data_IF_554947005264
#
_entry.id   IF_554947005264
#
_cell.length_a   1.000
_cell.length_b   1.000
_cell.length_c   1.000
_cell.angle_alpha   90.00
_cell.angle_beta   90.00
_cell.angle_gamma   90.00
#
_symmetry.space_group_name_H-M   'P 1'
#
loop_
_entity.id
_entity.type
_entity.pdbx_description
1 polymer ?
#
# COMPACT_ATOMS: atom_id res chain seq x y z
N UNK A 1 -17.58 -8.13 38.52
CA UNK A 1 -18.83 -9.33 38.29
C UNK A 1 -19.36 -9.01 36.93
N UNK A 2 -18.68 -9.77 36.13
CA UNK A 2 -19.36 -9.33 34.87
C UNK A 2 -20.55 -10.29 34.71
N UNK A 3 -21.89 -9.27 34.45
CA UNK A 3 -23.10 -9.64 33.95
C UNK A 3 -23.30 -10.79 32.48
N UNK A 4 -23.46 -12.04 32.19
CA UNK A 4 -23.60 -12.87 31.39
C UNK A 4 -24.99 -12.40 29.83
N UNK A 5 -25.83 -11.11 30.97
CA UNK A 5 -27.05 -10.73 30.16
C UNK A 5 -27.32 -10.18 29.00
N UNK A 6 -26.02 -9.37 28.49
CA UNK A 6 -26.36 -8.20 27.92
C UNK A 6 -26.03 -8.66 26.23
N UNK A 7 -25.37 -9.87 26.11
CA UNK A 7 -24.87 -9.83 24.52
C UNK A 7 -25.93 -10.81 23.24
N UNK A 8 -27.20 -11.34 24.27
CA UNK A 8 -28.00 -11.99 23.38
C UNK A 8 -29.14 -11.27 23.26
N UNK A 9 -29.56 -11.06 21.75
CA UNK A 9 -30.47 -10.18 21.58
C UNK A 9 -31.20 -11.02 20.69
N UNK A 10 -30.85 -11.97 19.86
CA UNK A 10 -32.06 -12.60 19.00
C UNK A 10 -31.87 -14.50 19.72
N UNK A 11 -32.73 -15.12 19.06
CA UNK A 11 -32.32 -16.53 19.40
C UNK A 11 -33.17 -17.09 17.92
N UNK A 12 -32.09 -18.53 17.93
CA UNK A 12 -32.12 -19.35 16.77
C UNK A 12 -32.76 -20.53 17.26
N UNK A 13 -33.48 -21.06 16.48
CA UNK A 13 -34.76 -22.38 17.21
C UNK A 13 -33.67 -23.63 16.26
N UNK A 14 -33.07 -24.51 16.48
CA UNK A 14 -32.54 -25.65 15.48
C UNK A 14 -33.98 -26.65 15.01
N UNK A 15 -33.69 -27.30 14.16
CA UNK A 15 -34.36 -28.98 14.04
C UNK A 15 -35.02 -29.59 15.11
N UNK A 16 -33.80 -29.47 15.80
CA UNK A 16 -33.77 -30.25 17.20
C UNK A 16 -34.85 -29.45 18.17
N UNK A 17 -35.64 -28.55 18.22
CA UNK A 17 -35.92 -27.84 19.02
C UNK A 17 -34.98 -27.15 19.87
N UNK A 18 -33.69 -27.32 19.86
CA UNK A 18 -32.66 -26.77 20.69
C UNK A 18 -33.00 -24.98 20.51
N UNK A 19 -32.84 -24.27 21.64
CA UNK A 19 -33.26 -23.08 21.56
C UNK A 19 -31.52 -22.13 21.86
N UNK A 20 -30.83 -21.69 20.62
CA UNK A 20 -29.72 -20.66 20.91
C UNK A 20 -29.97 -19.16 20.99
N UNK A 21 -29.96 -19.15 22.40
CA UNK A 21 -29.66 -17.29 22.99
C UNK A 21 -27.90 -16.60 21.85
N UNK A 22 -28.73 -16.15 21.18
CA UNK A 22 -27.43 -15.71 20.24
C UNK A 22 -27.70 -14.00 20.17
N UNK A 23 -26.39 -13.62 18.66
CA UNK A 23 -26.47 -12.40 18.32
C UNK A 23 -26.10 -12.49 16.79
N UNK A 24 -26.99 -12.67 16.03
CA UNK A 24 -26.80 -12.83 14.68
C UNK A 24 -25.73 -11.56 14.28
N UNK A 25 -24.42 -12.13 13.40
CA UNK A 25 -23.93 -11.17 12.64
C UNK A 25 -23.97 -11.00 11.57
N UNK A 26 -24.20 -12.02 10.64
CA UNK A 26 -24.82 -12.06 9.01
C UNK A 26 -25.12 -13.27 9.43
N UNK A 27 -26.45 -12.70 8.38
CA UNK A 27 -27.00 -14.06 7.43
C UNK A 27 -26.28 -14.06 5.99
N UNK A 28 -26.02 -15.19 5.87
CA UNK A 28 -25.56 -16.04 4.47
C UNK A 28 -26.70 -16.59 3.27
N UNK A 29 -26.07 -17.04 2.23
CA UNK A 29 -27.32 -17.77 1.14
C UNK A 29 -27.54 -18.98 2.05
N UNK A 30 -26.23 -19.91 2.62
CA UNK A 30 -26.40 -20.87 2.73
C UNK A 30 -26.88 -21.09 4.65
N UNK A 31 -25.72 -20.48 5.51
CA UNK A 31 -25.02 -20.05 6.83
C UNK A 31 -25.67 -19.26 7.47
N UNK A 32 -25.90 -19.04 8.76
CA UNK A 32 -25.56 -17.75 9.75
C UNK A 32 -25.03 -17.63 10.56
N UNK A 33 -24.35 -17.20 10.61
CA UNK A 33 -22.81 -16.39 11.86
C UNK A 33 -23.40 -15.95 12.46
N UNK A 34 -23.48 -16.10 14.00
CA UNK A 34 -24.02 -15.64 14.93
C UNK A 34 -22.77 -15.62 16.29
N UNK A 35 -22.80 -15.02 17.70
CA UNK A 35 -21.96 -15.12 18.75
C UNK A 35 -23.03 -15.67 20.04
N UNK A 36 -22.24 -16.35 20.57
CA UNK A 36 -23.51 -16.94 21.69
C UNK A 36 -22.08 -16.84 22.77
N UNK A 37 -22.68 -17.03 24.12
CA UNK A 37 -22.13 -17.11 25.27
C UNK A 37 -22.04 -18.76 26.53
N UNK A 38 -20.70 -19.43 25.91
CA UNK A 38 -21.75 -21.01 27.10
C UNK A 38 -20.13 -20.51 28.14
N UNK A 39 -20.48 -20.68 29.17
CA UNK A 39 -19.84 -20.88 30.82
C UNK A 39 -18.89 -19.24 30.56
N UNK A 40 -19.55 -18.33 30.79
CA UNK A 40 -18.88 -17.09 30.99
C UNK A 40 -17.87 -16.51 29.62
N UNK A 41 -18.32 -17.45 28.50
CA UNK A 41 -16.50 -16.71 27.45
C UNK A 41 -17.51 -16.38 26.41
N UNK A 42 -17.41 -15.91 25.54
CA UNK A 42 -18.10 -15.53 24.30
C UNK A 42 -17.83 -16.20 22.68
N UNK A 43 -18.22 -16.96 22.25
CA UNK A 43 -17.67 -17.65 20.89
C UNK A 43 -18.48 -17.27 19.80
N UNK A 44 -17.83 -17.10 18.87
CA UNK A 44 -18.19 -16.86 17.47
C UNK A 44 -18.58 -18.31 16.72
N UNK A 45 -19.71 -18.49 15.94
CA UNK A 45 -19.89 -19.77 15.60
C UNK A 45 -20.66 -19.63 14.39
N UNK A 46 -20.74 -20.48 13.23
CA UNK A 46 -21.30 -20.92 12.10
C UNK A 46 -22.36 -22.07 11.72
N UNK A 47 -23.27 -21.99 11.81
CA UNK A 47 -24.64 -23.28 11.70
C UNK A 47 -25.92 -22.76 10.28
N UNK A 48 -25.66 -24.01 9.54
CA UNK A 48 -26.57 -24.10 7.94
C UNK A 48 -27.73 -23.92 8.33
N UNK A 49 -28.21 -23.02 7.78
CA UNK A 49 -29.89 -22.69 7.55
C UNK A 49 -30.49 -24.16 7.38
N UNK A 50 -30.02 -25.13 7.14
CA UNK A 50 -30.63 -26.55 7.28
C UNK A 50 -30.65 -27.15 8.28
N UNK A 51 -30.04 -26.90 9.43
CA UNK A 51 -30.10 -27.40 10.42
C UNK A 51 -31.07 -26.09 11.49
N UNK A 52 -31.67 -25.13 11.26
CA UNK A 52 -32.62 -23.97 11.72
C UNK A 52 -33.82 -24.01 11.37
N UNK A 53 -34.66 -24.15 12.30
CA UNK A 53 -36.04 -24.15 11.91
C UNK A 53 -36.53 -22.69 11.95
N UNK A 54 -36.21 -21.89 12.90
CA UNK A 54 -36.43 -20.58 12.75
C UNK A 54 -35.72 -19.82 13.67
N UNK A 55 -35.41 -18.24 13.02
CA UNK A 55 -34.87 -17.48 13.76
C UNK A 55 -35.57 -16.26 13.99
N UNK A 56 -35.16 -15.65 15.19
CA UNK A 56 -35.59 -14.14 15.47
C UNK A 56 -35.10 -13.22 15.94
N UNK A 57 -35.35 -12.03 15.25
CA UNK A 57 -33.84 -10.75 15.87
C UNK A 57 -34.85 -10.11 16.94
N UNK A 58 -34.23 -9.86 18.14
CA UNK A 58 -34.48 -9.05 19.14
C UNK A 58 -35.49 -9.76 19.89
N UNK A 59 -35.88 -11.17 19.89
CA UNK A 59 -36.61 -11.70 20.49
C UNK A 59 -36.06 -11.06 22.19
N UNK A 60 -35.42 -10.68 22.87
CA UNK A 60 -34.43 -10.32 23.84
C UNK A 60 -34.85 -9.34 23.99
N UNK A 61 -35.38 -8.18 23.41
CA UNK A 61 -35.26 -6.76 23.03
C UNK A 61 -35.81 -6.46 24.36
N UNK A 62 -35.21 -6.16 26.05
CA UNK A 62 -35.37 -5.34 26.96
C UNK A 62 -34.54 -5.48 28.14
N UNK A 63 -33.29 -5.47 27.93
CA UNK A 63 -31.69 -4.98 28.44
C UNK A 63 -30.86 -4.85 27.71
N UNK A 64 -30.67 -3.45 28.29
CA UNK A 64 -29.77 -2.29 27.46
C UNK A 64 -28.49 -2.45 26.75
N UNK A 65 -28.61 -2.06 25.50
CA UNK A 65 -28.00 -1.83 24.17
C UNK A 65 -26.48 -1.68 24.57
N UNK A 66 -25.84 -2.65 25.00
CA UNK A 66 -24.22 -2.58 24.73
C UNK A 66 -23.83 -2.41 23.31
N UNK A 67 -23.17 -1.50 22.98
CA UNK A 67 -22.49 -0.83 21.83
C UNK A 67 -21.58 -1.99 21.51
N UNK A 68 -21.71 -3.47 20.93
CA UNK A 68 -20.60 -3.49 19.99
C UNK A 68 -20.43 -3.08 19.08
N UNK A 69 -19.06 -2.89 18.73
CA UNK A 69 -18.31 -2.35 17.60
C UNK A 69 -18.57 -3.53 16.95
N UNK A 70 -19.61 -3.42 15.65
CA UNK A 70 -19.49 -4.12 14.26
C UNK A 70 -18.54 -3.59 13.73
N UNK A 71 -17.18 -4.07 13.41
CA UNK A 71 -16.21 -3.69 13.04
C UNK A 71 -16.11 -3.47 11.20
N UNK A 72 -17.29 -2.88 10.72
CA UNK A 72 -17.46 -2.29 9.51
C UNK A 72 -15.95 -2.22 8.25
N UNK A 73 -16.10 -3.17 7.49
CA UNK A 73 -15.41 -2.99 7.04
C UNK A 73 -14.91 -1.20 6.29
N UNK A 74 -14.07 -0.41 6.84
CA UNK A 74 -14.03 0.86 6.85
C UNK A 74 -13.01 0.92 5.44
N UNK A 75 -13.69 1.98 4.02
CA UNK A 75 -12.56 2.13 3.35
C UNK A 75 -11.89 3.26 3.85
N UNK A 76 -10.49 2.98 4.11
CA UNK A 76 -9.53 3.67 5.01
C UNK A 76 -9.17 4.52 3.24
N UNK A 77 -8.79 6.02 3.45
CA UNK A 77 -8.34 7.00 2.82
C UNK A 77 -6.65 6.97 3.14
N UNK A 78 -5.70 7.16 2.37
CA UNK A 78 -4.31 7.37 2.51
C UNK A 78 -3.63 7.80 1.62
N UNK A 79 -2.84 8.86 2.27
CA UNK A 79 -1.78 10.33 1.56
C UNK A 79 -0.49 9.80 2.17
N UNK A 80 0.87 9.78 1.15
CA UNK A 80 1.73 9.37 1.40
C UNK A 80 2.46 10.39 0.61
N UNK A 81 3.37 11.01 1.69
CA UNK A 81 4.72 11.96 1.13
C UNK A 81 6.29 11.55 1.48
N UNK A 82 6.99 11.40 0.31
CA UNK A 82 8.43 10.90 0.66
C UNK A 82 9.54 11.78 -0.33
N UNK A 83 10.50 11.81 0.50
CA UNK A 83 11.80 12.09 -0.40
C UNK A 83 13.32 12.35 0.44
N UNK A 84 13.99 12.15 -0.54
CA UNK A 84 15.80 11.96 -0.22
C UNK A 84 16.30 11.91 -1.09
N UNK A 85 17.79 11.36 -0.50
CA UNK A 85 18.87 10.75 -1.98
C UNK A 85 18.41 9.29 -2.08
N UNK A 86 18.85 9.24 -3.52
CA UNK A 86 18.38 7.70 -4.04
C UNK A 86 19.74 7.64 -5.38
N UNK A 87 19.81 6.18 -5.29
CA UNK A 87 20.99 6.38 -6.57
C UNK A 87 20.08 5.28 -7.78
N UNK A 88 20.43 5.20 -9.04
CA UNK A 88 20.07 4.35 -9.62
C UNK A 88 20.56 3.24 -9.85
N UNK A 89 20.27 2.37 -10.08
CA UNK A 89 20.93 0.74 -9.93
C UNK A 89 21.66 -0.17 -11.42
N UNK A 90 20.95 1.07 -12.44
CA UNK A 90 21.21 0.15 -13.94
C UNK A 90 22.75 0.49 -13.75
N UNK A 91 23.13 -0.56 -14.45
CA UNK A 91 24.93 -0.80 -14.78
C UNK A 91 25.17 0.48 -15.75
N UNK A 92 26.34 0.93 -15.75
CA UNK A 92 27.36 1.93 -16.43
C UNK A 92 27.89 1.14 -17.67
N UNK A 93 27.56 1.51 -19.01
CA UNK A 93 27.09 0.88 -20.22
C UNK A 93 28.65 0.36 -20.29
N UNK A 94 29.19 -0.86 -21.22
CA UNK A 94 30.23 -0.86 -21.00
C UNK A 94 31.17 -0.42 -22.47
N UNK A 95 30.49 0.18 -23.49
CA UNK A 95 30.76 1.45 -24.08
C UNK A 95 31.22 2.54 -23.99
N UNK A 96 31.10 2.61 -22.36
CA UNK A 96 31.40 4.28 -21.54
C UNK A 96 32.80 4.28 -21.84
N UNK A 97 33.61 5.17 -22.10
CA UNK A 97 35.40 4.75 -21.88
C UNK A 97 35.47 5.35 -20.37
N UNK A 98 36.99 4.60 -19.43
CA UNK A 98 37.02 4.46 -18.25
C UNK A 98 37.02 5.55 -17.89
N UNK A 99 37.51 7.07 -18.47
CA UNK A 99 37.73 8.30 -18.03
C UNK A 99 36.11 8.64 -17.57
N UNK A 100 34.88 8.68 -18.19
CA UNK A 100 34.12 8.62 -18.06
C UNK A 100 33.09 8.27 -17.30
N UNK A 101 33.14 6.73 -16.32
CA UNK A 101 32.61 5.93 -15.83
C UNK A 101 32.42 6.21 -14.41
N UNK A 102 32.97 7.63 -13.56
CA UNK A 102 33.03 8.02 -12.52
C UNK A 102 31.81 9.11 -12.39
N UNK A 103 32.09 9.68 -13.49
CA UNK A 103 31.28 10.89 -13.85
C UNK A 103 29.69 10.77 -14.06
N UNK A 104 29.41 9.04 -15.03
CA UNK A 104 28.39 8.73 -15.21
C UNK A 104 27.72 7.86 -13.96
N UNK A 105 28.75 7.22 -13.31
CA UNK A 105 28.03 6.71 -11.74
C UNK A 105 28.00 7.76 -10.75
N UNK A 106 28.72 9.20 -11.06
CA UNK A 106 27.90 10.05 -9.48
C UNK A 106 26.10 10.52 -10.77
N UNK A 107 26.25 10.25 -11.46
CA UNK A 107 24.99 11.16 -12.61
C UNK A 107 24.19 10.27 -11.84
N UNK A 108 24.32 9.20 -11.37
CA UNK A 108 23.35 8.06 -10.98
C UNK A 108 22.71 8.54 -9.57
N UNK A 109 23.20 9.07 -8.75
CA UNK A 109 22.78 9.87 -7.63
C UNK A 109 22.09 11.23 -7.21
N UNK A 110 21.04 11.04 -7.01
CA UNK A 110 20.39 12.40 -6.51
C UNK A 110 19.31 12.27 -6.24
N UNK A 111 18.57 13.22 -5.76
CA UNK A 111 17.21 13.76 -4.60
C UNK A 111 15.94 13.35 -5.64
N UNK A 112 15.03 12.80 -4.95
CA UNK A 112 13.50 12.71 -5.03
C UNK A 112 12.77 13.12 -4.31
N UNK A 113 11.68 13.38 -4.57
CA UNK A 113 10.64 13.40 -4.07
C UNK A 113 9.28 12.97 -4.95
N UNK A 114 8.19 12.51 -4.04
CA UNK A 114 7.13 11.54 -4.55
C UNK A 114 6.11 11.60 -3.58
N UNK A 115 4.90 11.25 -3.65
CA UNK A 115 3.64 10.94 -2.91
C UNK A 115 2.60 9.79 -3.30
N UNK A 116 2.27 9.73 -2.36
CA UNK A 116 0.48 8.60 -3.15
C UNK A 116 -0.30 9.02 -2.70
N UNK A 117 -1.14 8.78 -3.40
CA UNK A 117 -2.79 8.47 -3.10
C UNK A 117 -3.02 7.46 -3.24
N UNK A 118 -3.80 6.83 -2.10
CA UNK A 118 -4.69 5.38 -2.16
C UNK A 118 -5.97 5.40 -1.17
N UNK A 119 -6.77 4.15 -1.56
CA UNK A 119 -8.14 3.52 -0.96
C UNK A 119 -7.87 2.43 -0.43
N UNK A 120 -7.94 1.39 0.82
CA UNK A 120 -7.67 0.23 0.95
C UNK A 120 -9.36 0.01 1.45
N UNK A 121 -9.79 -0.93 0.38
CA UNK A 121 -10.90 -1.41 0.43
C UNK A 121 -11.05 -3.11 1.01
N UNK A 122 -10.08 -3.31 2.14
CA UNK A 122 -9.70 -4.58 3.01
C UNK A 122 -8.57 -3.74 3.82
N UNK A 123 -8.62 -4.46 4.77
CA UNK A 123 -7.55 -4.19 5.83
C UNK A 123 -5.84 -4.45 5.41
N UNK A 124 -6.27 -5.51 3.90
CA UNK A 124 -4.52 -5.83 3.55
C UNK A 124 -4.60 -4.76 2.13
N UNK A 125 -5.13 -5.14 1.50
CA UNK A 125 -5.15 -4.86 -0.21
C UNK A 125 -5.62 -3.42 -0.23
N UNK A 126 -5.08 -2.84 -0.74
CA UNK A 126 -5.79 -1.29 -1.71
C UNK A 126 -5.29 -0.93 -3.12
N UNK A 127 -6.06 -0.18 -3.20
CA UNK A 127 -5.43 0.42 -4.94
C UNK A 127 -5.05 2.41 -4.66
N UNK A 128 -4.07 2.95 -5.71
CA UNK A 128 -3.81 4.23 -5.78
C UNK A 128 -2.84 5.05 -7.02
N UNK A 129 -2.83 5.99 -6.65
CA UNK A 129 -1.75 6.79 -7.85
C UNK A 129 -0.60 6.76 -6.87
N UNK A 130 1.11 6.71 -7.52
CA UNK A 130 2.03 7.31 -7.04
C UNK A 130 2.22 8.01 -8.19
N UNK A 131 3.19 9.13 -7.97
CA UNK A 131 4.05 10.23 -8.07
C UNK A 131 4.96 10.12 -8.16
N UNK A 132 6.65 10.32 -8.66
CA UNK A 132 7.74 10.53 -7.93
C UNK A 132 8.31 11.55 -8.97
N UNK A 133 9.08 12.49 -8.41
CA UNK A 133 10.36 13.44 -9.44
C UNK A 133 11.38 13.13 -8.99
N UNK A 134 12.69 12.62 -9.69
CA UNK A 134 14.14 12.52 -9.40
C UNK A 134 14.83 13.53 -10.20
N UNK A 135 15.66 13.83 -9.76
CA UNK A 135 16.87 14.82 -10.25
C UNK A 135 18.04 13.86 -10.17
N UNK A 136 19.43 14.22 -10.66
CA UNK A 136 20.54 14.25 -10.68
C UNK A 136 21.46 15.22 -11.50
N UNK A 137 22.32 15.57 -11.07
CA UNK A 137 23.56 16.55 -11.68
C UNK A 137 25.05 16.19 -11.65
N UNK A 138 25.72 15.99 -12.81
CA UNK A 138 27.03 15.85 -12.53
C UNK A 138 27.53 17.08 -13.31
N UNK A 139 28.83 17.04 -13.29
CA UNK A 139 29.93 18.09 -14.05
C UNK A 139 31.72 17.24 -13.76
N UNK A 140 32.03 17.65 -15.21
CA UNK A 140 33.67 16.91 -15.59
C UNK A 140 34.42 18.12 -16.19
N UNK A 141 35.21 18.85 -16.14
CA UNK A 141 36.56 18.88 -16.45
C UNK A 141 37.37 18.74 -17.16
N UNK A 142 37.72 19.39 -18.20
CA UNK A 142 38.99 18.93 -18.86
C UNK A 142 38.37 17.89 -19.75
N UNK A 143 37.28 18.07 -20.37
CA UNK A 143 36.89 17.43 -21.36
C UNK A 143 37.64 17.96 -22.51
N UNK A 144 38.37 16.68 -23.64
CA UNK A 144 38.69 16.70 -25.30
C UNK A 144 37.69 16.79 -26.13
N UNK A 145 37.60 17.81 -26.81
CA UNK A 145 36.29 18.18 -28.01
C UNK A 145 37.61 18.24 -29.06
N UNK A 146 37.56 17.29 -29.83
CA UNK A 146 38.26 17.58 -31.12
C UNK A 146 37.33 18.10 -32.25
N UNK A 147 37.49 19.16 -32.47
CA UNK A 147 36.63 19.34 -34.13
C UNK A 147 37.02 19.44 -35.00
N UNK A 148 37.14 18.77 -35.87
CA UNK A 148 37.54 18.77 -37.38
C UNK A 148 37.98 20.13 -38.13
N UNK A 149 39.07 20.64 -38.49
CA UNK A 149 39.60 21.91 -38.63
C UNK A 149 39.70 23.41 -37.83
N UNK A 150 39.51 22.59 -36.61
CA UNK A 150 39.20 24.12 -35.46
C UNK A 150 40.85 23.94 -34.28
N UNK A 151 40.70 22.42 -34.69
CA UNK A 151 41.72 21.92 -33.07
C UNK A 151 41.31 21.27 -31.79
N UNK A 152 41.95 20.96 -31.04
CA UNK A 152 41.41 20.45 -29.76
C UNK A 152 40.72 21.33 -28.50
N UNK A 153 40.20 21.03 -28.40
CA UNK A 153 39.41 22.26 -26.83
C UNK A 153 39.34 21.62 -25.65
N UNK A 154 39.78 22.08 -24.81
CA UNK A 154 39.46 21.60 -23.26
C UNK A 154 37.69 22.70 -22.87
N UNK A 155 37.04 21.82 -22.27
CA UNK A 155 35.88 22.41 -21.71
C UNK A 155 35.21 21.78 -20.61
N UNK A 156 34.47 22.00 -20.12
CA UNK A 156 33.29 21.60 -18.75
C UNK A 156 32.13 21.46 -19.11
N UNK A 157 31.97 19.45 -19.07
CA UNK A 157 30.55 18.99 -19.50
C UNK A 157 29.58 18.82 -18.13
N UNK A 158 28.51 18.84 -18.58
CA UNK A 158 27.21 19.10 -17.30
C UNK A 158 26.15 18.93 -17.83
N UNK A 159 25.85 17.46 -17.14
CA UNK A 159 24.53 16.81 -17.46
C UNK A 159 23.64 16.85 -16.24
N UNK A 160 22.29 17.07 -16.33
CA UNK A 160 20.61 17.30 -15.71
C UNK A 160 20.00 16.25 -16.25
N UNK A 161 20.05 15.33 -15.35
CA UNK A 161 19.00 14.31 -15.47
C UNK A 161 17.95 14.53 -14.30
N UNK A 162 16.53 14.45 -15.12
CA UNK A 162 15.27 14.37 -14.43
C UNK A 162 14.57 13.20 -14.38
N UNK A 163 14.13 12.29 -14.07
CA UNK A 163 12.87 11.28 -14.66
C UNK A 163 11.69 11.48 -13.57
N UNK A 164 10.96 12.07 -14.35
CA UNK A 164 9.18 11.79 -13.71
C UNK A 164 8.63 10.60 -13.90
N UNK A 165 7.35 9.80 -12.82
CA UNK A 165 6.75 8.69 -12.96
C UNK A 165 5.67 9.32 -12.12
N UNK A 166 4.29 8.65 -12.87
CA UNK A 166 2.76 8.68 -12.49
C UNK A 166 2.32 7.63 -13.49
N UNK A 167 1.61 6.73 -12.00
CA UNK A 167 0.69 5.65 -12.23
C UNK A 167 0.06 4.92 -11.22
N UNK A 168 -1.23 4.47 -11.80
CA UNK A 168 -2.10 3.26 -10.74
C UNK A 168 -0.92 2.56 -10.13
N UNK A 169 -1.04 2.39 -9.06
CA UNK A 169 -0.46 0.93 -7.67
C UNK A 169 -1.43 0.52 -7.11
N UNK A 170 -1.07 -0.85 -6.85
CA UNK A 170 -1.95 -1.85 -6.44
C UNK A 170 -0.91 -1.98 -4.73
N UNK A 171 -1.83 -2.11 -3.46
CA UNK A 171 -0.68 -2.27 -2.21
C UNK A 171 -1.30 -3.65 -1.33
N UNK A 172 -1.01 -4.30 -1.26
CA UNK A 172 -0.79 -5.68 0.13
C UNK A 172 0.23 -4.92 1.15
N UNK A 173 -0.33 -4.99 2.44
CA UNK A 173 -0.22 -4.61 3.75
C UNK A 173 -0.36 -6.03 4.41
N UNK A 174 1.03 -6.75 4.66
CA UNK A 174 0.91 -7.63 5.91
C UNK A 174 1.51 -7.17 7.17
N UNK A 175 0.74 -8.12 8.02
CA UNK A 175 1.02 -7.27 9.72
C UNK A 175 2.00 -8.97 10.34
N UNK A 176 3.01 -8.83 10.99
CA UNK A 176 3.17 -9.59 11.91
C UNK A 176 4.02 -9.69 12.83
N UNK A 177 3.05 -9.76 14.02
CA UNK A 177 3.61 -9.15 15.57
C UNK A 177 3.17 -7.70 15.41
N UNK A 178 4.40 -6.91 15.63
CA UNK A 178 3.97 -5.47 15.79
C UNK A 178 5.23 -4.84 14.35
N UNK A 179 5.47 -5.42 13.41
CA UNK A 179 6.09 -5.17 11.89
C UNK A 179 4.99 -4.58 10.95
N UNK A 180 4.81 -3.73 10.10
CA UNK A 180 3.91 -3.94 8.91
C UNK A 180 4.56 -3.84 7.72
N UNK A 181 4.56 -4.74 6.77
CA UNK A 181 4.98 -4.88 5.67
C UNK A 181 3.68 -4.11 4.75
N UNK A 182 4.44 -3.43 3.80
CA UNK A 182 3.60 -2.86 2.63
C UNK A 182 4.35 -3.48 1.41
N UNK A 183 3.62 -4.40 0.04
CA UNK A 183 4.17 -4.20 -1.17
C UNK A 183 3.69 -3.75 -2.17
N UNK A 184 4.37 -2.57 -2.98
CA UNK A 184 2.90 -2.01 -3.58
C UNK A 184 4.05 -2.30 -5.37
N UNK A 185 3.07 -2.64 -6.23
CA UNK A 185 3.64 -3.04 -7.56
C UNK A 185 2.30 -1.89 -8.25
N UNK A 186 3.07 -1.25 -9.40
CA UNK A 186 2.10 -0.67 -10.12
C UNK A 186 2.47 -0.36 -11.44
N UNK A 187 2.10 0.41 -12.75
CA UNK A 187 2.40 0.63 -14.18
C UNK A 187 1.95 1.70 -14.53
N UNK A 188 2.79 2.81 -14.95
CA UNK A 188 2.42 4.09 -15.17
C UNK A 188 3.64 4.29 -16.46
N UNK A 189 3.13 5.62 -16.47
CA UNK A 189 4.26 6.46 -17.68
C UNK A 189 5.23 7.22 -16.35
N UNK A 190 6.85 6.96 -17.68
CA UNK A 190 8.35 7.77 -16.85
C UNK A 190 8.44 8.40 -18.21
N UNK A 191 8.99 9.40 -17.54
CA UNK A 191 9.68 10.44 -18.88
C UNK A 191 10.99 11.09 -18.20
N UNK A 192 11.49 10.55 -19.03
CA UNK A 192 12.98 10.97 -19.00
C UNK A 192 13.53 12.22 -19.66
N UNK A 193 13.89 13.28 -19.18
CA UNK A 193 14.89 14.31 -19.65
C UNK A 193 16.08 14.30 -19.16
N UNK A 194 17.03 14.58 -20.26
CA UNK A 194 18.69 15.14 -19.98
C UNK A 194 18.91 16.38 -20.46
N UNK A 195 19.56 17.31 -20.01
CA UNK A 195 20.23 18.63 -20.39
C UNK A 195 21.49 18.40 -20.47
N UNK A 196 21.89 18.21 -21.22
CA UNK A 196 23.63 18.24 -21.29
C UNK A 196 23.82 19.66 -21.91
N UNK A 197 25.18 19.85 -21.15
CA UNK A 197 26.03 21.59 -21.54
C UNK A 197 27.66 21.32 -21.48
N UNK A 198 28.30 22.17 -22.38
CA UNK A 198 29.58 21.99 -22.83
C UNK A 198 29.75 23.28 -22.77
N UNK A 199 30.69 23.88 -21.88
CA UNK A 199 31.43 24.71 -21.71
C UNK A 199 32.55 24.96 -21.59
N UNK A 200 33.08 26.18 -22.83
CA UNK A 200 34.57 26.23 -23.54
C UNK A 200 35.09 27.17 -22.59
N UNK A 201 36.85 27.07 -22.54
CA UNK A 201 37.03 27.53 -22.08
C UNK A 201 37.80 29.01 -22.90
#
# INVERSE_FOLDING_TARGET
MISLGLLSQDLIVTENNDSIKCNINQEGFEQIAFTYASNKVVRDSVLPKSKIKSFELGYYHNIASVNTKINKDTVKFTARFYGGISRQTSEVSEYTPDEFKSYVEELKKGYHLGGDIGIFFSENAGIGIHASHFQSSNSMDGVELSIEDVGTFYGTMSDYITIFYLGPQFYIKSEYEHVWFVVSGGLGYTSYKDVAKVDTF
#
